data_IF_572257905986
#
_entry.id   IF_572257905986
#
_cell.length_a   1.000
_cell.length_b   1.000
_cell.length_c   1.000
_cell.angle_alpha   90.00
_cell.angle_beta   90.00
_cell.angle_gamma   90.00
#
_symmetry.space_group_name_H-M   'P 1'
#
loop_
_entity.id
_entity.type
_entity.pdbx_description
1 polymer ?
#
# COMPACT_ATOMS: atom_id res chain seq x y z
N UNK A 1 15.41 19.58 -17.15
CA UNK A 1 14.33 18.54 -16.28
C UNK A 1 14.73 17.55 -15.57
N UNK A 2 14.72 17.90 -14.12
CA UNK A 2 15.46 17.21 -13.00
C UNK A 2 14.44 17.02 -11.86
N UNK A 3 13.46 15.74 -12.77
CA UNK A 3 12.27 15.40 -12.24
C UNK A 3 12.04 13.64 -11.68
N UNK A 4 13.33 13.39 -12.23
CA UNK A 4 13.84 11.73 -11.99
C UNK A 4 13.56 11.14 -11.16
N UNK A 5 14.69 12.26 -10.26
CA UNK A 5 15.40 11.65 -8.76
C UNK A 5 14.24 11.01 -7.62
N UNK A 6 13.55 11.89 -7.79
CA UNK A 6 12.30 12.01 -6.34
C UNK A 6 11.29 10.57 -6.49
N UNK A 7 10.83 10.66 -8.12
CA UNK A 7 9.73 9.58 -7.90
C UNK A 7 9.89 8.32 -7.08
N UNK A 8 10.58 7.92 -6.69
CA UNK A 8 10.70 6.71 -6.08
C UNK A 8 10.31 7.05 -4.50
N UNK A 9 10.76 7.97 -3.99
CA UNK A 9 10.79 8.66 -2.75
C UNK A 9 9.17 8.91 -2.42
N UNK A 10 8.71 9.49 -3.51
CA UNK A 10 7.38 10.55 -3.42
C UNK A 10 6.57 8.91 -3.64
N UNK A 11 6.74 8.06 -4.87
CA UNK A 11 5.78 6.90 -4.57
C UNK A 11 5.94 6.12 -3.34
N UNK A 12 6.77 6.11 -2.80
CA UNK A 12 7.30 5.63 -1.16
C UNK A 12 6.56 6.54 -0.13
N UNK A 13 6.28 7.76 -0.30
CA UNK A 13 5.87 8.88 0.71
C UNK A 13 4.01 8.33 0.78
N UNK A 14 3.38 8.26 -0.77
CA UNK A 14 1.94 7.94 -1.18
C UNK A 14 1.33 6.69 -0.81
N UNK A 15 2.64 5.47 -0.63
CA UNK A 15 2.08 4.00 -0.22
C UNK A 15 2.36 4.67 1.06
N UNK A 16 2.69 4.99 1.63
CA UNK A 16 2.83 4.90 3.24
C UNK A 16 1.97 6.06 3.90
N UNK A 17 0.98 6.92 3.24
CA UNK A 17 0.09 7.58 3.29
C UNK A 17 -1.43 6.77 3.09
N UNK A 18 -1.15 5.47 3.02
CA UNK A 18 -2.31 4.71 2.74
C UNK A 18 -2.93 4.88 1.30
N UNK A 19 -2.28 5.43 0.38
CA UNK A 19 -2.86 5.70 -1.13
C UNK A 19 -2.43 4.03 -1.81
N UNK A 20 -3.62 3.62 -2.55
CA UNK A 20 -3.53 2.17 -3.14
C UNK A 20 -2.05 2.51 -4.10
N UNK A 21 -1.71 1.17 -5.06
CA UNK A 21 -0.67 0.95 -5.79
C UNK A 21 -1.17 1.90 -7.01
N UNK A 22 -3.23 1.92 -7.42
CA UNK A 22 -3.61 2.30 -8.46
C UNK A 22 -3.87 3.89 -8.32
N UNK A 23 -3.97 4.36 -7.18
CA UNK A 23 -3.59 5.66 -6.94
C UNK A 23 -2.18 6.63 -7.36
N UNK A 24 -1.50 5.54 -6.26
CA UNK A 24 -0.15 6.26 -6.75
C UNK A 24 0.35 6.12 -8.22
N UNK A 25 0.05 5.24 -9.14
CA UNK A 25 0.03 5.25 -10.53
C UNK A 25 -0.53 6.47 -10.88
N UNK A 26 -1.47 6.67 -10.89
CA UNK A 26 -2.57 7.89 -11.36
C UNK A 26 -1.76 9.23 -11.11
N UNK A 27 -1.50 9.24 -9.81
CA UNK A 27 -1.01 10.62 -9.27
C UNK A 27 0.52 10.69 -9.98
N UNK A 28 1.05 9.72 -10.56
CA UNK A 28 2.55 9.96 -10.25
C UNK A 28 2.55 9.70 -11.90
N UNK A 29 1.48 9.76 -12.65
CA UNK A 29 1.66 9.38 -14.11
C UNK A 29 2.81 8.30 -14.50
N UNK A 30 2.51 7.54 -13.86
CA UNK A 30 3.42 6.33 -13.95
C UNK A 30 2.69 5.29 -15.34
N UNK A 31 3.40 4.55 -15.45
CA UNK A 31 3.49 3.57 -16.76
C UNK A 31 2.60 2.59 -15.47
N UNK A 32 2.00 1.32 -15.70
CA UNK A 32 2.18 0.17 -15.07
C UNK A 32 3.24 -0.63 -14.78
N UNK A 33 4.32 -1.01 -15.84
CA UNK A 33 5.42 -1.04 -16.12
C UNK A 33 6.58 -0.68 -15.15
N UNK A 34 6.15 0.78 -14.56
CA UNK A 34 7.19 1.51 -13.70
C UNK A 34 6.71 1.39 -12.47
N UNK A 35 5.11 1.39 -12.01
CA UNK A 35 4.37 0.99 -11.28
C UNK A 35 4.85 -0.42 -10.40
N UNK A 36 4.89 -1.13 -11.47
CA UNK A 36 4.87 -2.74 -10.91
C UNK A 36 6.66 -2.93 -10.44
N UNK A 37 7.60 -1.97 -11.24
CA UNK A 37 8.84 -2.21 -10.50
C UNK A 37 8.82 -1.24 -9.50
N UNK A 38 7.94 0.03 -9.17
CA UNK A 38 8.16 0.73 -7.63
C UNK A 38 7.36 -0.01 -6.62
N UNK A 39 6.13 -1.15 -7.23
CA UNK A 39 5.59 -1.67 -6.31
C UNK A 39 6.33 -2.76 -5.89
N UNK A 40 6.90 -3.86 -6.85
CA UNK A 40 8.28 -4.82 -6.29
C UNK A 40 9.71 -4.22 -5.36
N UNK A 41 10.24 -2.78 -5.59
CA UNK A 41 11.05 -2.31 -4.66
C UNK A 41 10.59 -2.24 -3.30
N UNK A 42 9.42 -1.56 -3.52
CA UNK A 42 8.36 -1.43 -2.21
C UNK A 42 8.21 -2.12 -0.87
N UNK A 43 7.85 -3.76 -1.80
CA UNK A 43 7.28 -4.79 -0.93
C UNK A 43 8.56 -5.85 -0.69
N UNK A 44 9.79 -5.56 -1.56
CA UNK A 44 10.93 -6.28 -1.04
C UNK A 44 11.67 -5.45 -0.41
N UNK A 45 11.80 -4.51 -0.34
CA UNK A 45 13.32 -3.08 0.70
C UNK A 45 12.72 -3.96 2.08
N UNK A 46 13.83 -4.64 2.69
CA UNK A 46 13.98 -5.24 3.61
C UNK A 46 13.77 -4.69 4.81
N UNK A 47 12.97 -5.13 6.11
CA UNK A 47 12.64 -5.20 7.41
C UNK A 47 14.20 -4.89 7.48
N UNK A 48 14.12 -3.16 8.36
CA UNK A 48 15.30 -3.15 9.04
C UNK A 48 16.03 -1.66 8.79
N UNK A 49 16.32 -0.89 7.87
CA UNK A 49 16.60 0.38 7.71
C UNK A 49 15.81 1.47 7.05
N UNK A 50 15.61 2.28 8.10
CA UNK A 50 14.81 4.01 7.89
C UNK A 50 13.06 3.39 6.65
N UNK A 51 13.31 2.60 6.19
CA UNK A 51 11.61 2.44 5.72
C UNK A 51 10.95 2.25 6.50
N UNK A 52 11.00 1.04 7.46
CA UNK A 52 10.52 0.40 8.47
C UNK A 52 9.73 1.26 9.33
N UNK A 53 10.17 2.25 9.65
CA UNK A 53 9.93 3.48 10.18
C UNK A 53 8.34 4.27 10.01
N UNK A 54 8.60 4.12 8.45
CA UNK A 54 7.57 5.12 7.31
C UNK A 54 6.49 3.98 7.20
N UNK A 55 6.39 2.68 7.51
CA UNK A 55 5.50 1.56 7.34
C UNK A 55 4.40 2.18 8.64
N UNK A 56 2.93 2.39 7.93
CA UNK A 56 1.96 2.37 8.56
C UNK A 56 1.73 0.93 9.43
N UNK A 57 1.39 0.95 10.45
CA UNK A 57 1.39 0.13 11.42
C UNK A 57 0.41 -0.96 10.85
N UNK A 58 -0.41 -0.88 10.27
CA UNK A 58 -1.54 -1.61 9.17
C UNK A 58 -0.86 -2.66 8.27
N UNK A 59 0.29 -1.65 7.46
CA UNK A 59 0.99 -2.63 6.65
C UNK A 59 1.62 -3.51 6.86
N UNK A 60 2.10 -3.90 8.43
CA UNK A 60 2.05 -5.02 9.19
C UNK A 60 1.37 -6.29 9.04
N UNK A 61 0.14 -5.77 9.40
CA UNK A 61 -1.34 -6.56 9.64
C UNK A 61 -1.34 -7.07 7.70
N UNK A 62 -0.74 -7.22 6.54
CA UNK A 62 -1.30 -7.42 5.50
C UNK A 62 -1.65 -9.20 5.73
N UNK A 63 -1.22 -10.49 6.09
CA UNK A 63 -1.05 -11.50 6.05
C UNK A 63 -2.24 -11.90 7.42
N UNK A 64 -2.44 -10.63 8.35
CA UNK A 64 -3.48 -11.10 9.33
C UNK A 64 -4.91 -10.57 8.66
N UNK A 65 -4.86 -9.35 7.89
CA UNK A 65 -6.01 -9.50 7.31
C UNK A 65 -6.26 -9.81 6.28
N UNK A 66 -5.64 -10.83 5.25
CA UNK A 66 -5.93 -11.72 4.40
C UNK A 66 -6.18 -13.07 5.38
N UNK A 67 -5.87 -13.00 6.15
CA UNK A 67 -6.47 -14.33 7.34
C UNK A 67 -7.81 -14.05 7.87
N UNK A 68 -8.01 -12.71 8.30
CA UNK A 68 -9.48 -12.26 8.40
C UNK A 68 -10.60 -12.28 7.54
N UNK A 69 -9.93 -11.96 6.49
CA UNK A 69 -10.63 -11.82 5.17
C UNK A 69 -11.21 -12.97 4.86
N UNK A 70 -9.99 -14.07 4.83
CA UNK A 70 -10.30 -15.69 4.32
C UNK A 70 -11.38 -16.16 4.99
N UNK A 71 -11.15 -15.84 6.36
CA UNK A 71 -11.93 -16.14 7.78
C UNK A 71 -13.40 -15.84 7.59
N UNK A 72 -13.81 -14.99 6.85
CA UNK A 72 -15.21 -14.10 6.83
C UNK A 72 -15.40 -12.58 7.08
N UNK A 73 -14.19 -12.43 7.28
CA UNK A 73 -14.40 -10.59 7.84
C UNK A 73 -14.17 -11.28 9.54
N UNK A 74 -13.95 -9.65 10.08
CA UNK A 74 -14.34 -9.75 11.92
C UNK A 74 -15.65 -9.35 11.62
N UNK A 75 -15.93 -10.14 12.46
CA UNK A 75 -17.83 -10.87 12.87
C UNK A 75 -18.42 -9.26 13.42
N UNK A 76 -17.49 -8.23 13.97
CA UNK A 76 -18.13 -6.92 14.50
C UNK A 76 -18.55 -5.88 12.98
N UNK A 77 -18.24 -6.41 11.96
CA UNK A 77 -18.70 -5.81 10.73
C UNK A 77 -20.13 -6.74 9.86
N UNK A 78 -20.46 -7.54 10.86
CA UNK A 78 -21.77 -7.92 10.24
C UNK A 78 -22.70 -6.74 10.73
N UNK A 79 -22.83 -5.85 9.86
CA UNK A 79 -24.15 -4.80 10.44
C UNK A 79 -25.44 -6.04 10.01
N UNK A 80 -26.40 -6.41 10.74
CA UNK A 80 -28.19 -7.06 10.52
C UNK A 80 -28.57 -5.31 10.57
N UNK A 81 -28.73 -4.72 9.22
CA UNK A 81 -29.82 -3.72 9.05
C UNK A 81 -29.09 -2.62 7.97
N UNK A 82 -29.42 -2.71 6.95
CA UNK A 82 -30.12 -2.23 5.94
C UNK A 82 -31.00 -3.07 5.43
N UNK A 83 -32.11 -3.00 5.57
CA UNK A 83 -33.45 -3.43 5.29
C UNK A 83 -34.15 -2.69 4.07
N UNK A 84 -33.63 -3.53 2.88
CA UNK A 84 -34.70 -2.90 2.23
C UNK A 84 -36.21 -3.31 2.24
#
# INVERSE_FOLDING_TARGET
>A
METSSHIPSTYAALRYGGASQSRAQAELALTPRQAGMLENVFRVARPGKMLDRMRPRFARHEAHVAAVVAAGGYPALTAPGVRR
#
